data_IF_208161497005
#
_entry.id   IF_208161497005
#
_cell.length_a   1.000
_cell.length_b   1.000
_cell.length_c   1.000
_cell.angle_alpha   90.00
_cell.angle_beta   90.00
_cell.angle_gamma   90.00
#
_symmetry.space_group_name_H-M   'P 1'
#
loop_
_entity.id
_entity.type
_entity.pdbx_description
1 polymer ?
#
# COMPACT_ATOMS: atom_id res chain seq x y z
N UNK A 1 14.36 7.19 12.31
CA UNK A 1 13.59 6.98 10.89
C UNK A 1 12.06 6.75 11.54
N UNK A 2 11.45 7.28 11.25
CA UNK A 2 9.99 6.56 11.64
C UNK A 2 8.66 5.88 10.28
N UNK A 3 8.67 4.95 10.21
CA UNK A 3 8.46 4.32 9.37
C UNK A 3 6.48 4.01 9.88
N UNK A 4 5.50 3.71 8.85
CA UNK A 4 3.90 3.42 8.90
C UNK A 4 3.97 2.20 7.57
N UNK A 5 3.57 0.66 8.09
CA UNK A 5 3.58 -0.22 7.38
C UNK A 5 2.56 -0.69 7.37
N UNK A 6 1.42 -0.81 6.07
CA UNK A 6 0.17 -1.19 5.72
C UNK A 6 0.15 -2.52 5.39
N UNK A 7 -0.69 -3.03 5.42
CA UNK A 7 -0.46 -4.46 5.17
C UNK A 7 0.22 -5.75 6.02
N UNK A 8 -0.05 -5.35 7.44
CA UNK A 8 0.71 -5.86 8.66
C UNK A 8 0.77 -7.52 8.34
N UNK A 9 -0.28 -8.50 8.11
CA UNK A 9 -0.16 -9.77 8.05
C UNK A 9 -0.14 -10.53 6.79
N UNK A 10 0.49 -9.45 5.73
CA UNK A 10 0.62 -10.14 4.39
C UNK A 10 2.56 -10.33 4.32
N UNK A 11 2.65 -11.28 3.78
CA UNK A 11 4.16 -11.40 3.49
C UNK A 11 5.42 -10.60 3.40
N UNK A 12 4.77 -9.94 2.42
CA UNK A 12 6.11 -8.91 2.38
C UNK A 12 6.31 -7.62 3.28
N UNK A 13 4.97 -7.49 4.70
CA UNK A 13 4.95 -6.51 5.25
C UNK A 13 5.84 -7.25 6.25
N UNK A 14 5.26 -8.77 6.46
CA UNK A 14 6.22 -9.25 8.09
C UNK A 14 7.92 -9.52 7.48
N UNK A 15 8.14 -9.79 6.08
CA UNK A 15 9.78 -9.69 5.91
C UNK A 15 10.23 -7.92 5.54
N UNK A 16 9.37 -7.15 5.21
CA UNK A 16 9.92 -5.90 5.58
C UNK A 16 10.23 -5.11 7.14
N UNK A 17 9.44 -5.95 7.83
CA UNK A 17 9.47 -5.97 9.90
C UNK A 17 10.64 -6.71 10.30
N UNK A 18 10.61 -7.63 9.90
CA UNK A 18 11.91 -8.01 9.83
C UNK A 18 13.07 -7.80 9.79
N UNK A 19 13.25 -7.22 8.41
CA UNK A 19 14.59 -6.35 8.40
C UNK A 19 15.02 -5.13 8.43
N UNK A 20 14.17 -4.77 9.06
CA UNK A 20 14.01 -2.78 9.52
C UNK A 20 15.51 -3.09 10.65
N UNK A 21 15.87 -1.49 9.51
CA UNK A 21 17.11 -1.70 10.52
C UNK A 21 17.15 -0.79 11.45
N UNK A 22 18.25 -1.51 12.91
CA UNK A 22 17.82 -0.94 13.80
C UNK A 22 17.92 -0.08 14.12
N UNK A 23 17.44 1.02 15.05
CA UNK A 23 17.48 2.67 15.22
C UNK A 23 15.60 3.31 14.84
N UNK A 24 14.95 1.91 13.45
CA UNK A 24 13.74 2.56 13.17
C UNK A 24 12.54 2.28 14.20
N UNK A 25 11.84 3.68 14.07
CA UNK A 25 10.55 3.40 15.21
C UNK A 25 9.22 2.95 13.89
N UNK A 26 8.65 2.16 14.23
CA UNK A 26 7.51 1.91 13.43
C UNK A 26 6.27 1.14 14.04
N UNK A 27 5.28 2.05 13.25
CA UNK A 27 3.95 1.58 13.34
C UNK A 27 3.53 0.18 12.35
N UNK A 28 2.51 -0.87 12.40
CA UNK A 28 2.06 -1.48 11.12
C UNK A 28 0.49 -1.95 11.41
N UNK A 29 0.00 -1.76 10.49
CA UNK A 29 -1.67 -1.59 10.29
C UNK A 29 -2.04 -3.03 9.51
N UNK A 30 -2.86 -3.54 10.05
CA UNK A 30 -3.56 -4.29 9.03
C UNK A 30 -5.06 -4.27 9.32
N UNK A 31 -5.42 -5.37 8.68
CA UNK A 31 -7.33 -5.26 8.46
C UNK A 31 -8.08 -4.71 9.78
N UNK A 32 -7.83 -5.50 10.40
CA UNK A 32 -8.32 -5.44 12.22
C UNK A 32 -8.02 -4.06 12.91
N UNK A 33 -6.91 -3.30 12.38
CA UNK A 33 -6.47 -2.20 13.22
C UNK A 33 -6.81 -1.02 12.39
N UNK A 34 -6.98 -0.50 11.23
CA UNK A 34 -7.27 0.55 10.70
C UNK A 34 -8.02 -0.14 9.45
N UNK A 35 -8.89 0.99 8.90
CA UNK A 35 -9.81 0.97 7.50
C UNK A 35 -8.66 1.78 6.73
N UNK A 36 -8.23 0.70 5.53
CA UNK A 36 -7.48 1.40 4.96
C UNK A 36 -7.92 2.35 3.56
N UNK A 37 -9.78 2.88 3.85
CA UNK A 37 -10.36 3.44 2.85
C UNK A 37 -10.59 4.63 3.68
N UNK A 38 -10.54 4.80 5.20
CA UNK A 38 -10.76 5.58 5.68
C UNK A 38 -9.42 6.93 6.16
N UNK A 39 -9.73 7.76 5.37
CA UNK A 39 -8.72 8.80 5.18
C UNK A 39 -8.92 9.78 7.14
N UNK A 40 -9.79 10.11 7.33
CA UNK A 40 -10.01 10.56 8.93
C UNK A 40 -9.28 9.52 10.11
N UNK A 41 -9.41 7.87 9.74
CA UNK A 41 -8.61 7.41 10.59
C UNK A 41 -7.10 7.01 10.33
N UNK A 42 -7.19 7.36 8.83
CA UNK A 42 -5.54 7.37 8.96
C UNK A 42 -4.72 8.70 8.95
N UNK A 43 -5.15 9.76 8.40
CA UNK A 43 -4.88 11.08 8.55
C UNK A 43 -4.58 11.48 9.82
N UNK A 44 -5.54 10.90 11.14
CA UNK A 44 -5.16 10.98 12.43
C UNK A 44 -4.00 10.17 13.07
N UNK A 45 -3.68 9.21 12.58
CA UNK A 45 -2.56 7.88 12.67
C UNK A 45 -1.68 9.00 12.61
N UNK A 46 -1.25 8.82 11.14
CA UNK A 46 -0.24 9.58 10.45
C UNK A 46 0.52 10.92 11.53
N UNK A 47 -1.04 12.23 11.77
CA UNK A 47 -0.26 13.12 12.36
C UNK A 47 0.15 13.27 13.56
N UNK A 48 -0.08 12.07 14.51
CA UNK A 48 -0.09 11.55 15.57
C UNK A 48 1.53 11.20 16.17
N UNK A 49 1.64 9.93 15.06
CA UNK A 49 2.90 9.39 14.34
C UNK A 49 4.12 10.42 13.84
N UNK A 50 3.96 11.14 13.20
CA UNK A 50 4.74 12.06 12.12
C UNK A 50 5.86 10.87 11.39
N UNK A 51 5.05 9.91 10.61
CA UNK A 51 6.40 8.95 9.99
C UNK A 51 7.13 9.76 8.67
N UNK A 52 8.24 9.36 8.14
CA UNK A 52 9.17 9.83 7.41
C UNK A 52 8.49 8.96 6.37
N UNK A 53 7.95 8.03 6.54
CA UNK A 53 7.88 6.98 4.81
C UNK A 53 6.16 6.41 5.33
N UNK A 54 5.59 5.86 4.86
CA UNK A 54 4.04 5.44 5.11
C UNK A 54 4.83 4.58 3.35
N UNK A 55 4.67 3.07 4.15
CA UNK A 55 4.83 1.83 2.99
C UNK A 55 3.58 0.99 3.17
N UNK A 56 2.58 0.82 1.88
CA UNK A 56 1.65 -0.09 1.17
C UNK A 56 2.19 -1.04 0.78
N UNK A 57 2.40 -1.91 1.91
CA UNK A 57 2.24 -3.75 1.14
C UNK A 57 0.71 -4.59 1.38
N UNK A 58 -0.40 -3.64 1.41
CA UNK A 58 -1.69 -4.30 1.31
C UNK A 58 -2.21 -4.47 -0.13
N UNK A 59 -2.47 -5.11 -0.44
CA UNK A 59 -3.13 -5.72 -1.75
C UNK A 59 -4.14 -6.27 -1.39
N UNK A 60 -5.57 -6.42 -2.97
CA UNK A 60 -6.50 -7.81 -3.02
C UNK A 60 -5.97 -8.67 -3.93
N UNK A 61 -5.07 -9.82 -3.39
CA UNK A 61 -4.12 -10.78 -3.99
C UNK A 61 -4.72 -11.63 -4.68
N UNK A 62 -6.02 -12.17 -4.13
CA UNK A 62 -7.19 -13.31 -4.77
C UNK A 62 -7.77 -12.90 -6.31
N UNK A 63 -6.93 -12.93 -7.34
CA UNK A 63 -7.08 -12.80 -8.32
C UNK A 63 -8.11 -13.29 -9.01
N UNK A 64 -8.30 -14.81 -8.94
CA UNK A 64 -9.23 -15.56 -9.37
C UNK A 64 -10.83 -14.73 -8.73
N UNK A 65 -10.65 -14.39 -7.83
CA UNK A 65 -11.75 -13.72 -6.81
C UNK A 65 -12.11 -12.31 -7.09
N UNK A 66 -11.23 -11.71 -7.97
CA UNK A 66 -11.21 -10.11 -8.38
C UNK A 66 -12.37 -10.32 -9.47
N UNK A 67 -12.05 -11.16 -10.32
CA UNK A 67 -13.47 -11.51 -11.34
C UNK A 67 -14.84 -11.39 -10.71
N UNK A 68 -15.01 -11.72 -9.76
CA UNK A 68 -16.37 -11.41 -9.03
C UNK A 68 -16.73 -10.55 -7.55
N UNK A 69 -15.64 -10.22 -7.41
CA UNK A 69 -15.33 -9.27 -6.27
C UNK A 69 -14.11 -7.85 -6.61
N UNK A 70 -14.78 -7.39 -7.58
CA UNK A 70 -14.66 -6.42 -8.89
C UNK A 70 -14.51 -5.58 -7.79
N UNK A 71 -15.58 -4.43 -6.97
CA UNK A 71 -15.58 -3.39 -6.08
C UNK A 71 -14.65 -3.19 -4.98
N UNK A 72 -14.12 -4.85 -4.46
CA UNK A 72 -13.25 -5.08 -3.33
C UNK A 72 -11.64 -4.78 -3.70
N UNK A 73 -11.87 -5.37 -5.07
CA UNK A 73 -9.99 -5.17 -5.79
C UNK A 73 -10.00 -3.93 -5.98
N UNK A 74 -11.13 -3.21 -6.76
CA UNK A 74 -11.01 -1.97 -6.88
C UNK A 74 -10.65 -1.03 -5.82
N UNK A 75 -11.19 -1.21 -4.38
CA UNK A 75 -10.77 -0.26 -3.26
C UNK A 75 -10.03 -0.05 -2.57
N UNK A 76 -9.46 -1.49 -2.59
CA UNK A 76 -8.30 -1.66 -2.05
C UNK A 76 -7.10 -1.84 -2.86
N UNK A 77 -7.22 -1.75 -4.21
CA UNK A 77 -5.92 -1.57 -4.96
C UNK A 77 -5.45 -0.48 -5.65
N UNK A 78 -6.95 0.43 -5.58
CA UNK A 78 -7.39 1.64 -6.10
C UNK A 78 -7.17 2.68 -5.22
N UNK A 79 -8.52 2.79 -4.67
CA UNK A 79 -8.71 3.50 -3.71
C UNK A 79 -8.19 4.53 -2.54
N UNK A 80 -7.91 2.80 -1.99
CA UNK A 80 -7.21 2.99 -0.90
C UNK A 80 -5.33 3.59 -0.74
N UNK A 81 -4.97 3.24 -1.96
CA UNK A 81 -3.86 3.91 -2.58
C UNK A 81 -3.82 5.57 -2.55
N UNK A 82 -4.93 5.52 -3.02
CA UNK A 82 -5.15 7.67 -3.51
C UNK A 82 -5.38 8.13 -1.67
N UNK A 83 -6.02 7.69 -0.94
CA UNK A 83 -5.51 7.77 0.32
C UNK A 83 -4.71 8.12 0.81
N UNK A 84 -3.94 6.69 0.77
CA UNK A 84 -2.74 6.61 1.50
C UNK A 84 -1.49 7.78 0.86
N UNK A 85 -1.33 7.90 -0.51
CA UNK A 85 -0.71 9.24 -0.91
C UNK A 85 -1.06 10.28 -0.78
N UNK A 86 -2.24 10.69 -0.58
CA UNK A 86 -2.72 12.32 -0.15
C UNK A 86 -2.80 12.24 0.97
N UNK A 87 -2.44 11.76 1.90
CA UNK A 87 -2.01 11.49 3.44
C UNK A 87 -0.77 11.69 3.86
N UNK A 88 0.17 11.04 2.93
CA UNK A 88 1.05 10.91 3.18
C UNK A 88 1.47 12.59 2.38
N UNK A 89 1.37 12.83 1.20
CA UNK A 89 1.32 14.41 0.55
C UNK A 89 1.33 15.61 1.69
N UNK A 90 0.35 15.53 2.00
CA UNK A 90 -0.44 16.60 3.53
C UNK A 90 0.78 16.34 4.50
N UNK A 91 1.05 15.07 4.60
CA UNK A 91 2.04 15.04 5.88
C UNK A 91 3.78 15.32 5.60
N UNK A 92 3.94 15.30 4.67
CA UNK A 92 4.92 15.56 3.92
C UNK A 92 6.08 14.55 4.05
N UNK A 93 5.51 12.97 4.15
CA UNK A 93 6.52 11.84 4.02
C UNK A 93 6.15 11.38 2.92
N UNK A 94 7.13 10.75 2.70
CA UNK A 94 7.22 9.81 1.86
C UNK A 94 6.42 8.31 1.73
N UNK A 95 5.83 8.23 0.53
CA UNK A 95 5.05 7.12 0.05
C UNK A 95 5.67 6.33 -0.69
N UNK A 96 5.72 5.02 0.09
CA UNK A 96 6.02 3.74 -1.41
C UNK A 96 4.75 2.86 -0.92
N UNK A 97 4.54 2.44 -2.62
CA UNK A 97 3.69 1.35 -2.88
C UNK A 97 3.97 0.48 -4.02
N UNK A 98 3.64 -0.93 -3.33
CA UNK A 98 3.83 -1.99 -3.85
C UNK A 98 2.85 -2.48 -5.10
N UNK A 99 2.99 -2.11 -6.28
CA UNK A 99 1.94 -2.52 -7.30
C UNK A 99 2.07 -3.65 -8.00
N UNK A 100 1.34 -3.84 -9.14
CA UNK A 100 1.24 -5.51 -9.62
C UNK A 100 1.52 -5.58 -10.83
N UNK A 101 1.56 -6.42 -11.27
CA UNK A 101 1.97 -6.76 -13.02
C UNK A 101 0.69 -6.92 -13.71
N UNK A 102 -0.38 -7.19 -13.12
CA UNK A 102 -1.90 -6.98 -13.47
C UNK A 102 -2.35 -5.75 -14.07
N UNK A 103 -1.68 -4.36 -13.77
CA UNK A 103 -1.89 -3.09 -14.47
C UNK A 103 -1.18 -2.96 -15.77
N UNK A 104 -0.57 -3.89 -16.52
CA UNK A 104 -0.19 -4.27 -17.95
C UNK A 104 -1.20 -5.19 -18.82
N UNK A 105 -1.88 -4.97 -19.80
CA UNK A 105 -2.78 -5.72 -20.74
C UNK A 105 -2.40 -7.31 -21.00
N UNK A 106 -0.92 -7.67 -20.68
CA UNK A 106 -0.30 -9.07 -20.78
C UNK A 106 0.00 -9.56 -22.26
N UNK A 107 -0.76 -8.62 -23.05
CA UNK A 107 -1.04 -8.62 -24.55
C UNK A 107 0.54 -8.76 -25.15
N UNK A 108 1.63 -8.15 -24.80
CA UNK A 108 3.02 -8.24 -25.32
C UNK A 108 4.04 -9.24 -24.59
N UNK A 109 4.54 -9.83 -25.92
CA UNK A 109 5.70 -10.86 -26.26
C UNK A 109 7.36 -10.30 -26.11
N UNK A 110 7.41 -9.22 -25.05
CA UNK A 110 8.24 -8.41 -24.81
C UNK A 110 8.15 -7.98 -23.35
N UNK A 111 9.27 -8.02 -22.67
CA UNK A 111 9.25 -7.74 -21.08
C UNK A 111 8.62 -6.18 -20.92
N UNK A 112 7.24 -5.64 -20.41
CA UNK A 112 7.29 -4.19 -20.04
C UNK A 112 8.42 -3.70 -19.16
N UNK A 113 8.15 -2.54 -19.61
CA UNK A 113 9.03 -1.41 -18.62
C UNK A 113 8.02 -0.45 -18.12
N UNK A 114 8.65 0.70 -17.25
CA UNK A 114 7.94 1.89 -16.82
C UNK A 114 7.43 3.08 -17.72
N UNK A 115 7.77 2.77 -19.01
CA UNK A 115 7.09 3.79 -20.20
C UNK A 115 5.98 3.07 -21.08
N UNK A 116 5.84 1.84 -20.33
CA UNK A 116 4.94 1.15 -20.89
C UNK A 116 2.94 1.27 -20.44
N UNK A 117 2.05 1.86 -21.38
CA UNK A 117 0.92 1.79 -21.17
C UNK A 117 0.23 1.40 -20.14
N UNK A 118 -0.34 1.19 -18.94
CA UNK A 118 -1.25 0.38 -18.18
C UNK A 118 -2.61 0.46 -18.93
N UNK A 119 -3.40 -0.77 -18.67
CA UNK A 119 -4.93 -0.92 -19.21
C UNK A 119 -5.36 -0.08 -17.99
#
# INVERSE_FOLDING_TARGET
>A
MKAIIIGKSGQLAQELIAELPSGVEYLSFGRNDVDITSYSELSSKVQQFKPNVIINASAYTAVDKAESDIDSAYVINETAVGVLANIAKENHCRFLHVSTDFVFDGESNLAYDVSNSTN
#
